data_IF_247148352478
#
_entry.id   IF_247148352478
#
_cell.length_a   1.000
_cell.length_b   1.000
_cell.length_c   1.000
_cell.angle_alpha   90.00
_cell.angle_beta   90.00
_cell.angle_gamma   90.00
#
_symmetry.space_group_name_H-M   'P 1'
#
loop_
_entity.id
_entity.type
_entity.pdbx_description
1 polymer ?
#
# COMPACT_ATOMS: atom_id res chain seq x y z
N UNK A 1 24.87 -1.72 -6.40
CA UNK A 1 25.72 -1.40 -6.72
C UNK A 1 26.05 -0.23 -5.88
N UNK A 2 25.60 1.20 -6.42
CA UNK A 2 25.82 2.24 -5.42
C UNK A 2 26.34 2.38 -4.59
N UNK A 3 25.58 1.65 -3.63
CA UNK A 3 26.04 1.62 -1.85
C UNK A 3 27.32 1.10 -1.43
N UNK A 4 27.54 -0.12 -2.24
CA UNK A 4 28.76 -0.92 -2.09
C UNK A 4 30.21 0.19 -2.76
N UNK A 5 29.84 0.53 -3.43
CA UNK A 5 31.24 1.91 -3.78
C UNK A 5 31.00 3.04 -3.01
N UNK A 6 30.02 2.87 -2.52
CA UNK A 6 29.88 4.10 -1.24
C UNK A 6 30.53 4.46 -0.11
N UNK A 7 30.87 2.47 0.54
CA UNK A 7 31.12 2.21 1.61
C UNK A 7 32.65 1.75 1.54
N UNK A 8 32.90 0.98 0.09
CA UNK A 8 34.17 1.08 -0.29
C UNK A 8 35.18 2.49 0.00
N UNK A 9 34.71 3.23 0.14
CA UNK A 9 35.16 4.83 0.13
C UNK A 9 35.52 4.76 1.19
N UNK A 10 35.27 4.09 2.66
CA UNK A 10 35.51 3.87 3.90
C UNK A 10 36.78 2.83 4.19
N UNK A 11 36.86 2.68 3.58
CA UNK A 11 38.41 1.49 3.63
C UNK A 11 39.52 2.21 3.90
N UNK A 12 40.27 1.88 4.56
CA UNK A 12 41.69 2.39 5.23
C UNK A 12 43.17 1.70 4.56
N UNK A 13 43.51 1.67 3.40
CA UNK A 13 44.70 0.54 3.21
C UNK A 13 45.92 1.79 3.67
N UNK A 14 46.75 0.80 4.55
CA UNK A 14 48.49 1.54 4.86
C UNK A 14 49.29 1.78 4.03
N UNK A 15 49.85 2.53 3.45
CA UNK A 15 50.63 2.82 2.30
C UNK A 15 51.84 3.30 2.60
N UNK A 16 52.68 2.27 2.48
CA UNK A 16 54.28 2.36 2.58
C UNK A 16 54.88 3.44 1.75
N UNK A 17 55.36 4.14 2.20
CA UNK A 17 56.48 4.86 1.30
C UNK A 17 57.60 4.61 1.78
N UNK A 18 58.36 4.33 0.50
CA UNK A 18 59.65 3.39 0.26
C UNK A 18 60.93 4.18 0.92
N UNK A 19 61.05 5.37 1.88
CA UNK A 19 62.02 6.11 2.41
C UNK A 19 62.03 6.82 3.40
N UNK A 20 61.23 6.42 4.39
CA UNK A 20 60.14 6.95 5.47
C UNK A 20 60.55 6.23 6.49
N UNK A 21 61.51 5.83 7.42
CA UNK A 21 61.80 4.99 8.59
C UNK A 21 61.32 6.07 9.78
N UNK A 22 59.71 6.02 9.93
CA UNK A 22 59.02 6.46 10.96
C UNK A 22 58.88 5.39 12.02
N UNK A 23 59.53 5.86 12.83
CA UNK A 23 59.32 5.14 14.50
C UNK A 23 58.06 5.33 14.97
N UNK A 24 56.77 5.23 14.12
CA UNK A 24 55.27 5.75 14.02
C UNK A 24 54.49 5.06 13.93
N UNK A 25 53.44 5.12 14.01
CA UNK A 25 51.73 4.33 13.73
C UNK A 25 51.58 4.93 11.78
N UNK A 26 51.49 4.09 11.19
CA UNK A 26 51.55 3.75 9.82
C UNK A 26 50.50 4.99 9.96
N UNK A 27 50.35 5.89 8.79
CA UNK A 27 49.43 6.23 8.50
C UNK A 27 48.61 5.71 7.66
N UNK A 28 47.13 5.72 7.73
CA UNK A 28 46.05 4.72 6.58
C UNK A 28 45.44 5.83 5.93
N UNK A 29 45.26 5.36 4.66
CA UNK A 29 44.91 6.66 3.77
C UNK A 29 43.39 5.87 3.01
N UNK A 30 42.60 6.73 2.71
CA UNK A 30 40.94 5.74 1.66
C UNK A 30 42.01 4.83 0.63
N UNK A 31 41.58 4.11 0.16
CA UNK A 31 41.40 2.78 -0.64
C UNK A 31 40.89 3.70 -1.90
N UNK A 32 40.22 4.53 -2.15
CA UNK A 32 39.66 5.13 -3.20
C UNK A 32 39.93 6.62 -3.39
N UNK A 33 40.76 7.35 -2.58
CA UNK A 33 41.37 8.74 -2.79
C UNK A 33 42.02 8.52 -1.47
N UNK A 34 43.45 8.55 -2.15
CA UNK A 34 44.46 8.22 -1.13
C UNK A 34 45.02 9.71 -0.71
N UNK A 35 44.41 10.84 -1.02
CA UNK A 35 44.29 12.45 -0.33
C UNK A 35 43.60 12.53 0.96
N UNK A 36 43.00 11.56 1.10
CA UNK A 36 42.22 11.78 2.32
C UNK A 36 42.95 10.92 3.78
N UNK A 37 43.27 11.29 4.62
CA UNK A 37 43.95 10.34 5.65
C UNK A 37 42.70 10.33 6.25
N UNK A 38 43.11 8.88 7.08
CA UNK A 38 42.12 8.21 7.32
C UNK A 38 41.56 8.42 9.10
N UNK A 39 41.05 8.70 9.72
CA UNK A 39 40.89 8.81 11.14
C UNK A 39 41.10 10.24 11.61
N UNK A 40 40.90 11.46 10.58
CA UNK A 40 41.17 12.98 10.76
C UNK A 40 40.27 13.42 10.57
N UNK A 41 39.56 14.18 11.26
CA UNK A 41 38.49 15.62 11.09
C UNK A 41 37.71 15.15 9.78
N UNK A 42 38.53 14.92 8.99
CA UNK A 42 37.88 15.42 7.77
C UNK A 42 37.04 13.99 7.23
N UNK A 43 37.87 13.05 7.38
CA UNK A 43 37.43 11.70 7.35
C UNK A 43 36.04 10.95 8.38
N UNK A 44 36.43 11.65 9.36
CA UNK A 44 35.49 11.75 10.34
C UNK A 44 33.67 12.29 10.03
N UNK A 45 33.58 13.18 10.16
CA UNK A 45 32.59 13.95 9.46
C UNK A 45 32.55 13.26 8.40
N UNK A 46 33.02 13.13 7.29
CA UNK A 46 32.85 12.48 5.97
C UNK A 46 31.90 10.80 6.30
N UNK A 47 32.51 10.03 7.05
CA UNK A 47 31.85 8.81 8.02
C UNK A 47 30.88 8.98 8.62
N UNK A 48 30.70 10.54 9.57
CA UNK A 48 29.49 10.89 10.51
C UNK A 48 28.37 11.28 9.22
N UNK A 49 28.14 12.30 8.35
CA UNK A 49 27.44 12.26 7.30
C UNK A 49 26.92 11.03 6.38
N UNK A 50 27.79 10.27 6.14
CA UNK A 50 27.26 8.61 5.52
C UNK A 50 26.57 7.57 6.24
N UNK A 51 26.92 7.60 7.84
CA UNK A 51 26.12 7.32 8.62
C UNK A 51 24.80 7.58 8.77
N UNK A 52 24.32 9.48 8.53
CA UNK A 52 23.51 9.80 9.15
C UNK A 52 22.02 10.01 7.72
N UNK A 53 23.05 10.06 7.07
CA UNK A 53 22.33 9.94 5.46
C UNK A 53 21.78 8.28 5.09
N UNK A 54 22.21 7.26 5.62
CA UNK A 54 21.94 5.69 5.90
C UNK A 54 20.73 5.83 6.81
N UNK A 55 20.72 6.15 7.59
CA UNK A 55 20.34 6.11 8.63
C UNK A 55 18.39 6.78 8.50
N UNK A 56 18.81 8.36 7.68
CA UNK A 56 17.51 8.78 7.08
C UNK A 56 16.45 8.24 5.85
N UNK A 57 17.58 7.78 5.11
CA UNK A 57 17.51 7.06 4.19
C UNK A 57 16.53 5.74 4.86
N UNK A 58 17.23 5.06 5.55
CA UNK A 58 16.77 3.14 6.10
C UNK A 58 15.71 3.28 6.73
N UNK A 59 15.68 4.39 8.00
CA UNK A 59 14.24 4.16 8.46
C UNK A 59 13.69 5.34 8.47
N UNK A 60 14.41 6.76 8.11
CA UNK A 60 13.53 7.79 8.08
C UNK A 60 12.66 8.18 6.84
N UNK A 61 12.93 7.83 5.87
CA UNK A 61 11.73 7.83 4.85
C UNK A 61 11.04 6.98 4.86
N UNK A 62 11.00 5.63 5.07
CA UNK A 62 9.82 4.44 5.65
C UNK A 62 8.92 4.84 6.44
N UNK A 63 9.74 5.69 7.30
CA UNK A 63 8.84 6.07 8.74
C UNK A 63 7.67 7.38 8.38
N UNK A 64 8.49 8.07 7.53
CA UNK A 64 7.41 9.48 6.57
C UNK A 64 6.67 8.69 6.02
N UNK A 65 6.61 7.71 5.69
CA UNK A 65 5.56 6.98 4.41
C UNK A 65 4.69 6.17 5.54
N UNK A 66 5.15 5.56 6.20
CA UNK A 66 4.06 4.88 7.29
C UNK A 66 3.25 6.29 8.15
N UNK A 67 4.08 7.37 8.76
CA UNK A 67 3.12 8.30 9.17
C UNK A 67 2.40 8.76 8.42
N UNK A 68 2.91 9.97 7.13
CA UNK A 68 1.59 9.86 6.52
C UNK A 68 0.32 8.96 5.80
N UNK A 69 0.20 7.51 5.70
CA UNK A 69 -0.64 6.55 5.29
C UNK A 69 -1.26 6.20 7.02
N UNK A 70 -0.81 6.62 8.06
CA UNK A 70 -1.48 6.65 8.96
C UNK A 70 -2.24 7.74 9.49
N UNK A 71 -1.91 9.32 9.03
CA UNK A 71 -2.38 10.34 9.66
C UNK A 71 -3.64 10.40 8.42
N UNK A 72 -4.00 9.90 7.02
CA UNK A 72 -4.79 9.98 6.14
C UNK A 72 -5.42 8.32 6.17
N UNK A 73 -5.65 7.13 6.55
CA UNK A 73 -6.05 6.09 6.81
C UNK A 73 -7.53 6.60 6.83
N UNK A 74 -7.81 7.45 7.72
CA UNK A 74 -9.65 8.06 7.78
C UNK A 74 -10.05 8.24 6.14
N UNK A 75 -8.95 8.75 5.66
CA UNK A 75 -9.90 9.62 4.41
C UNK A 75 -9.85 8.38 3.35
N UNK A 76 -9.18 7.62 3.49
CA UNK A 76 -8.75 6.17 2.46
C UNK A 76 -9.77 5.43 2.65
N UNK A 77 -10.83 4.97 3.85
CA UNK A 77 -12.04 4.29 4.34
C UNK A 77 -12.97 4.64 3.66
N UNK A 78 -12.73 5.85 3.10
CA UNK A 78 -14.01 6.28 2.76
C UNK A 78 -14.73 6.08 1.06
N UNK A 79 -13.25 6.10 0.49
CA UNK A 79 -13.28 5.88 -1.32
C UNK A 79 -12.96 4.61 -1.77
N UNK A 80 -12.79 3.64 -0.83
CA UNK A 80 -12.61 2.50 -1.40
C UNK A 80 -13.75 1.49 -1.49
N UNK A 81 -14.95 2.14 -2.63
CA UNK A 81 -15.70 1.13 -3.17
C UNK A 81 -17.44 1.23 -2.48
N UNK A 82 -18.23 2.40 -3.41
CA UNK A 82 -19.24 2.42 -3.45
C UNK A 82 -19.96 1.67 -4.24
N UNK A 83 -19.51 1.53 -5.08
CA UNK A 83 -20.02 0.33 -6.37
C UNK A 83 -19.89 -0.69 -5.72
N UNK A 84 -18.81 -1.47 -4.81
CA UNK A 84 -18.62 -2.59 -4.07
C UNK A 84 -19.66 -2.65 -2.87
N UNK A 85 -19.96 -1.96 -2.53
CA UNK A 85 -20.70 -1.39 -1.36
C UNK A 85 -22.13 -1.64 -1.25
N UNK A 86 -22.61 -0.75 -2.76
CA UNK A 86 -23.89 -1.06 -3.13
C UNK A 86 -24.21 -2.39 -4.36
N UNK A 87 -23.13 -3.10 -4.00
CA UNK A 87 -23.00 -4.37 -4.98
C UNK A 87 -23.30 -5.55 -3.47
N UNK A 88 -22.38 -5.09 -2.59
CA UNK A 88 -22.97 -6.19 -1.29
C UNK A 88 -24.05 -5.69 -0.60
N UNK A 89 -24.30 -4.47 -0.57
CA UNK A 89 -25.42 -4.21 0.01
C UNK A 89 -26.86 -4.92 -0.83
N UNK A 90 -26.77 -4.75 -2.11
CA UNK A 90 -27.58 -5.67 -2.91
C UNK A 90 -27.69 -6.99 -2.77
N UNK A 91 -26.53 -7.16 -2.71
CA UNK A 91 -26.25 -8.91 -1.91
C UNK A 91 -27.05 -9.50 -1.17
N UNK A 92 -26.64 -8.76 -0.34
CA UNK A 92 -26.98 -8.73 1.51
C UNK A 92 -28.77 -8.63 1.69
N UNK A 93 -29.15 -7.53 0.95
CA UNK A 93 -30.72 -7.19 0.92
C UNK A 93 -31.39 -8.57 -0.12
N UNK A 94 -30.62 -8.71 -1.01
CA UNK A 94 -31.13 -10.35 -1.99
C UNK A 94 -31.51 -11.57 -0.86
N UNK A 95 -30.39 -11.99 -0.05
CA UNK A 95 -30.17 -12.56 0.70
C UNK A 95 -30.47 -12.50 2.20
N UNK A 96 -31.73 -11.25 2.38
CA UNK A 96 -32.27 -11.42 3.88
C UNK A 96 -33.49 -12.10 3.23
N UNK A 97 -34.14 -12.47 2.34
CA UNK A 97 -35.12 -12.48 2.32
C UNK A 97 -36.60 -11.32 2.17
N UNK A 98 -35.86 -9.75 2.57
CA UNK A 98 -36.38 -8.96 2.62
C UNK A 98 -37.43 -8.76 0.90
N UNK A 99 -36.98 -9.47 0.20
CA UNK A 99 -37.48 -9.16 -1.15
C UNK A 99 -38.29 -10.33 -1.67
N UNK A 100 -38.50 -11.08 -0.80
CA UNK A 100 -39.58 -12.35 -0.92
C UNK A 100 -40.88 -11.78 -0.59
N UNK A 101 -41.34 -10.61 0.26
CA UNK A 101 -42.55 -10.52 0.29
C UNK A 101 -42.77 -9.27 -0.44
N UNK A 102 -41.98 -8.95 -1.42
CA UNK A 102 -42.41 -7.75 -2.09
C UNK A 102 -43.16 -8.22 -3.50
N UNK A 103 -42.81 -9.63 -3.70
CA UNK A 103 -43.85 -10.47 -5.14
C UNK A 103 -45.23 -10.30 -5.14
N UNK A 104 -45.25 -9.45 -5.28
CA UNK A 104 -47.16 -8.72 -5.82
C UNK A 104 -46.77 -7.17 -6.42
N UNK A 105 -45.52 -6.73 -7.38
CA UNK A 105 -46.31 -5.23 -7.63
C UNK A 105 -46.87 -4.79 -8.58
N UNK A 106 -48.19 -5.64 -8.54
CA UNK A 106 -49.04 -5.59 -9.60
C UNK A 106 -50.55 -4.49 -8.90
N UNK A 107 -50.57 -4.37 -7.64
CA UNK A 107 -51.32 -3.78 -7.38
C UNK A 107 -51.84 -2.34 -6.57
N UNK A 108 -50.32 -1.90 -5.69
CA UNK A 108 -49.90 -0.96 -5.06
C UNK A 108 -49.09 0.18 -5.57
N UNK A 109 -49.27 1.12 -6.41
CA UNK A 109 -48.38 2.88 -6.44
C UNK A 109 -47.73 3.25 -5.05
N UNK A 110 -48.42 2.69 -4.28
CA UNK A 110 -48.01 3.27 -2.42
C UNK A 110 -46.97 2.57 -2.30
N UNK A 111 -46.13 1.34 -2.78
CA UNK A 111 -45.19 0.37 -1.76
C UNK A 111 -43.85 0.83 -2.61
N UNK A 112 -43.81 1.46 -3.53
CA UNK A 112 -42.72 2.08 -4.08
C UNK A 112 -42.27 3.92 -3.03
N UNK A 113 -43.34 4.32 -3.18
CA UNK A 113 -42.62 5.20 -2.04
C UNK A 113 -41.83 5.00 -0.56
N UNK A 114 -43.06 4.05 0.00
CA UNK A 114 -42.89 3.32 1.23
C UNK A 114 -41.20 2.59 0.90
N UNK A 115 -40.97 1.94 -0.06
CA UNK A 115 -39.65 1.29 -0.31
C UNK A 115 -38.73 2.62 -0.35
N UNK A 116 -38.82 3.34 -0.70
CA UNK A 116 -38.16 4.97 -0.88
C UNK A 116 -37.92 5.46 0.58
N UNK A 117 -38.88 5.46 1.13
CA UNK A 117 -39.27 6.23 2.68
C UNK A 117 -37.73 4.91 3.66
N UNK A 118 -38.32 3.53 3.32
CA UNK A 118 -37.47 2.90 3.83
C UNK A 118 -36.28 2.37 3.47
N UNK A 119 -35.97 2.98 2.10
CA UNK A 119 -34.56 3.15 1.87
C UNK A 119 -33.57 4.36 2.54
N UNK A 120 -34.53 5.45 3.03
CA UNK A 120 -33.86 6.85 3.56
C UNK A 120 -33.73 6.60 4.95
N UNK A 121 -34.40 5.66 5.63
CA UNK A 121 -34.83 5.51 6.81
C UNK A 121 -33.40 4.61 7.54
N UNK A 122 -33.09 3.63 6.79
CA UNK A 122 -31.91 2.22 7.06
C UNK A 122 -30.71 3.16 6.32
N UNK A 123 -30.49 4.28 5.92
CA UNK A 123 -29.36 5.17 5.94
C UNK A 123 -29.25 6.03 7.44
N UNK A 124 -30.06 6.20 8.16
CA UNK A 124 -29.68 7.31 9.12
C UNK A 124 -29.90 6.43 10.27
N UNK A 125 -30.28 4.96 10.20
CA UNK A 125 -30.18 3.64 11.46
C UNK A 125 -28.88 3.30 11.48
N UNK A 126 -28.22 3.38 9.87
CA UNK A 126 -26.80 2.32 10.36
C UNK A 126 -25.40 3.30 10.39
N UNK A 127 -25.50 4.66 10.76
CA UNK A 127 -24.42 5.70 11.15
C UNK A 127 -24.85 5.51 12.58
N UNK A 128 -25.49 4.41 13.53
CA UNK A 128 -25.38 4.68 14.84
C UNK A 128 -25.54 3.29 15.21
N UNK A 129 -24.33 2.49 15.01
CA UNK A 129 -23.88 1.55 15.66
C UNK A 129 -22.00 1.05 15.31
N UNK A 130 -21.35 0.85 16.25
CA UNK A 130 -21.27 1.06 17.80
C UNK A 130 -19.58 1.38 18.04
N UNK A 131 -19.67 2.90 18.84
CA UNK A 131 -18.31 3.11 18.94
C UNK A 131 -18.51 2.42 20.54
N UNK A 132 -17.57 1.62 21.24
CA UNK A 132 -17.22 1.12 22.39
C UNK A 132 -16.31 2.35 23.39
N UNK A 133 -16.78 3.44 22.82
CA UNK A 133 -16.26 4.74 23.79
C UNK A 133 -17.73 5.01 24.97
N UNK A 134 -17.73 5.09 26.28
CA UNK A 134 -18.67 5.90 26.88
C UNK A 134 -19.24 7.13 26.20
N UNK A 135 -20.56 7.27 26.00
CA UNK A 135 -21.15 8.35 25.22
C UNK A 135 -20.74 9.47 26.76
N UNK A 136 -20.49 10.59 26.27
CA UNK A 136 -21.16 12.16 27.01
C UNK A 136 -22.37 12.05 27.33
N UNK A 137 -22.28 13.03 28.61
CA UNK A 137 -23.82 13.07 29.18
C UNK A 137 -24.56 13.88 28.12
N UNK A 138 -23.53 14.92 27.07
CA UNK A 138 -24.71 15.64 26.21
C UNK A 138 -25.02 14.98 25.35
N UNK A 139 -24.52 13.83 24.72
CA UNK A 139 -25.37 12.57 23.84
C UNK A 139 -25.94 12.06 24.09
N UNK A 140 -26.14 11.74 25.33
CA UNK A 140 -27.03 10.92 26.14
C UNK A 140 -28.50 11.69 26.21
N UNK A 141 -28.17 13.04 26.56
CA UNK A 141 -29.34 13.92 26.29
C UNK A 141 -30.08 13.91 25.03
N UNK A 142 -29.22 13.49 23.83
CA UNK A 142 -30.08 13.99 22.73
C UNK A 142 -30.12 13.07 22.00
N UNK A 143 -29.55 11.79 22.48
CA UNK A 143 -30.23 10.72 22.10
C UNK A 143 -31.90 10.30 22.91
N UNK A 144 -32.03 10.67 24.01
CA UNK A 144 -33.66 10.68 24.35
C UNK A 144 -34.40 11.66 23.85
N UNK A 145 -33.69 13.00 23.14
CA UNK A 145 -34.74 13.43 22.77
C UNK A 145 -34.98 13.46 21.27
N UNK A 146 -34.77 11.87 21.01
CA UNK A 146 -34.75 11.39 19.29
C UNK A 146 -35.92 9.94 19.85
N UNK A 147 -36.24 9.69 20.94
CA UNK A 147 -36.93 8.32 20.82
C UNK A 147 -38.27 8.67 21.84
N UNK A 148 -38.88 9.86 20.98
CA UNK A 148 -40.45 9.60 20.87
C UNK A 148 -41.14 9.73 20.05
N UNK A 149 -41.45 7.85 19.91
CA UNK A 149 -42.44 7.30 18.93
C UNK A 149 -44.11 8.03 19.86
N UNK A 150 -44.79 8.18 18.11
CA UNK A 150 -46.19 8.50 18.47
C UNK A 150 -46.84 7.40 18.84
N UNK A 151 -47.25 7.55 19.63
CA UNK A 151 -48.49 6.49 20.27
C UNK A 151 -49.74 6.24 19.62
N UNK A 152 -49.80 4.95 18.88
CA UNK A 152 -50.96 4.74 17.93
C UNK A 152 -52.34 4.37 18.68
N UNK A 153 -52.64 6.16 18.68
CA UNK A 153 -53.79 6.01 18.51
C UNK A 153 -54.42 7.85 18.57
N UNK A 154 -54.82 8.01 17.76
CA UNK A 154 -54.96 9.72 17.44
C UNK A 154 -55.31 10.03 16.04
N UNK A 155 -56.85 9.88 15.42
CA UNK A 155 -57.29 10.74 14.25
C UNK A 155 -57.25 11.91 14.09
N UNK A 156 -56.12 12.84 14.31
CA UNK A 156 -56.41 14.19 14.57
C UNK A 156 -55.23 14.57 13.92
N UNK A 157 -55.26 15.43 12.66
CA UNK A 157 -54.49 16.04 11.81
C UNK A 157 -53.46 16.99 12.13
N UNK A 158 -52.25 15.82 12.53
CA UNK A 158 -51.04 16.72 12.77
C UNK A 158 -50.38 17.40 11.85
N UNK A 159 -50.34 18.75 11.88
CA UNK A 159 -49.72 19.40 11.34
C UNK A 159 -48.35 19.06 11.52
N UNK A 160 -47.07 18.28 11.09
CA UNK A 160 -46.18 18.17 10.79
C UNK A 160 -44.79 19.51 10.99
N UNK A 161 -44.58 20.01 12.37
CA UNK A 161 -44.01 21.05 12.53
C UNK A 161 -42.70 20.06 12.45
N UNK A 162 -42.17 20.94 10.91
CA UNK A 162 -40.74 20.18 10.66
C UNK A 162 -39.60 19.98 11.16
N UNK A 163 -39.27 19.28 11.84
CA UNK A 163 -37.81 18.90 12.68
C UNK A 163 -36.90 19.84 12.54
N UNK A 164 -36.37 21.17 13.47
CA UNK A 164 -35.69 22.41 13.23
C UNK A 164 -34.06 21.58 12.99
N UNK A 165 -33.98 20.13 13.60
CA UNK A 165 -32.98 19.25 13.80
C UNK A 165 -32.14 19.16 12.25
N UNK A 166 -32.99 18.39 11.40
CA UNK A 166 -32.80 18.33 9.84
C UNK A 166 -32.74 19.46 9.40
N UNK A 167 -32.44 20.46 9.60
CA UNK A 167 -31.92 22.05 8.90
C UNK A 167 -30.61 22.27 9.55
N UNK A 168 -30.30 22.10 10.78
CA UNK A 168 -28.78 21.96 10.73
C UNK A 168 -27.63 21.09 10.46
N UNK A 169 -28.17 19.96 10.12
CA UNK A 169 -27.50 18.90 9.44
C UNK A 169 -27.08 19.72 7.24
N UNK A 170 -28.57 19.98 7.20
CA UNK A 170 -28.88 20.65 5.73
C UNK A 170 -27.98 21.70 5.73
N UNK A 171 -27.85 22.90 6.79
CA UNK A 171 -26.65 23.59 7.07
C UNK A 171 -25.27 23.42 7.23
N UNK A 172 -25.05 22.39 7.95
CA UNK A 172 -23.34 21.85 7.07
C UNK A 172 -24.01 21.18 5.75
N UNK A 173 -24.61 21.11 5.21
CA UNK A 173 -24.72 20.70 4.17
C UNK A 173 -25.02 22.03 3.39
N UNK A 174 -23.70 23.50 3.32
CA UNK A 174 -23.97 24.11 2.21
C UNK A 174 -24.01 23.38 0.64
N UNK A 175 -25.10 23.48 -0.22
CA UNK A 175 -25.50 23.64 -1.44
C UNK A 175 -25.31 24.74 -1.55
N UNK A 176 -24.33 25.12 -2.56
CA UNK A 176 -24.60 26.43 -3.26
C UNK A 176 -25.81 26.28 -4.32
N UNK A 177 -26.53 27.46 -4.50
CA UNK A 177 -27.59 27.74 -5.08
C UNK A 177 -27.56 26.54 -6.97
N UNK A 178 -26.11 26.30 -7.16
CA UNK A 178 -26.14 25.56 -8.16
C UNK A 178 -26.06 23.51 -8.51
N UNK A 179 -26.60 23.52 -7.06
CA UNK A 179 -26.34 21.61 -6.85
C UNK A 179 -25.51 20.93 -7.30
N UNK A 180 -24.18 21.89 -7.05
CA UNK A 180 -22.94 21.45 -7.46
C UNK A 180 -22.34 21.37 -5.89
N UNK A 181 -22.53 19.62 -5.49
CA UNK A 181 -21.81 19.69 -4.11
C UNK A 181 -20.59 20.33 -4.34
N UNK A 182 -20.12 21.52 -3.92
CA UNK A 182 -18.40 22.06 -4.00
C UNK A 182 -17.67 21.26 -2.19
N UNK A 183 -17.03 20.38 -2.87
CA UNK A 183 -16.21 19.54 -2.39
C UNK A 183 -15.19 20.20 -2.14
N UNK A 184 -14.58 21.03 -1.22
CA UNK A 184 -13.81 21.68 -1.31
C UNK A 184 -12.61 21.95 -1.99
N UNK A 185 -12.04 22.54 -3.51
CA UNK A 185 -11.31 22.15 -4.13
C UNK A 185 -9.82 22.11 -3.68
N UNK A 186 -9.73 23.08 -2.44
CA UNK A 186 -8.16 22.71 -1.70
C UNK A 186 -7.66 21.56 -1.11
N UNK A 187 -8.89 20.70 -0.61
CA UNK A 187 -8.20 19.47 -0.51
C UNK A 187 -8.58 18.52 -1.92
N UNK A 188 -9.17 18.69 -3.22
CA UNK A 188 -8.47 17.92 -3.88
C UNK A 188 -7.22 18.05 -5.23
N UNK A 189 -7.20 19.28 -4.90
CA UNK A 189 -5.61 19.33 -5.89
C UNK A 189 -4.08 19.12 -5.33
N UNK A 190 -4.15 19.16 -3.71
CA UNK A 190 -3.12 18.25 -3.58
C UNK A 190 -3.52 16.72 -2.81
N UNK A 191 -5.16 16.45 -3.36
CA UNK A 191 -5.50 15.13 -3.59
C UNK A 191 -4.50 14.36 -4.44
N UNK A 192 -4.80 14.89 -5.71
CA UNK A 192 -4.99 14.36 -6.76
C UNK A 192 -3.24 13.67 -6.81
N UNK A 193 -2.22 14.16 -6.51
CA UNK A 193 -0.74 13.88 -6.41
C UNK A 193 -0.48 12.48 -5.09
N UNK A 194 -1.10 13.22 -4.18
CA UNK A 194 -1.16 12.51 -2.71
C UNK A 194 -1.55 11.00 -3.08
N UNK A 195 -3.27 11.01 -3.73
CA UNK A 195 -4.17 9.45 -4.03
C UNK A 195 -3.04 8.88 -4.95
N UNK A 196 -2.74 9.44 -5.90
CA UNK A 196 -1.75 8.48 -7.16
C UNK A 196 -0.05 7.61 -6.44
N UNK A 197 0.34 8.75 -5.68
CA UNK A 197 1.74 8.61 -4.84
C UNK A 197 1.29 7.68 -3.76
N UNK A 198 0.48 7.83 -3.04
CA UNK A 198 -0.05 7.14 -1.97
C UNK A 198 -0.79 5.92 -2.37
N UNK A 199 -1.69 6.16 -2.71
CA UNK A 199 -3.03 4.98 -3.87
C UNK A 199 -1.91 3.96 -4.22
N UNK A 200 -0.40 3.96 -5.03
CA UNK A 200 0.17 2.75 -5.27
C UNK A 200 1.16 2.03 -4.40
N UNK A 201 1.02 2.92 -2.83
CA UNK A 201 1.48 1.86 -1.67
C UNK A 201 0.96 1.35 -0.73
N UNK A 202 -0.72 1.35 -1.00
CA UNK A 202 -1.57 0.71 -0.82
C UNK A 202 -2.91 -0.16 -1.28
N UNK A 203 -3.13 0.34 -2.61
CA UNK A 203 -3.60 -0.81 -3.55
C UNK A 203 -3.49 -2.37 -3.48
N UNK A 204 -2.25 -2.67 -3.60
CA UNK A 204 -2.09 -4.48 -3.30
C UNK A 204 -2.59 -5.01 -2.27
N UNK A 205 -2.92 -4.45 -0.78
CA UNK A 205 -2.82 -4.39 0.40
C UNK A 205 -4.55 -4.67 1.07
N UNK A 206 -4.51 -5.65 1.61
CA UNK A 206 -5.95 -5.58 2.36
C UNK A 206 -5.34 -4.61 3.79
N UNK A 207 -7.14 -3.69 3.67
CA UNK A 207 -7.33 -2.99 4.54
C UNK A 207 -6.63 -2.58 5.85
N UNK A 208 -6.60 -3.95 6.35
CA UNK A 208 -5.81 -4.14 8.14
C UNK A 208 -4.13 -3.84 7.95
N UNK A 209 -3.52 -4.00 6.98
CA UNK A 209 -2.12 -4.18 6.61
C UNK A 209 -1.50 -2.78 5.56
N UNK A 210 -2.25 -1.82 5.55
CA UNK A 210 -1.61 -0.61 5.08
C UNK A 210 -0.66 -0.34 5.30
N UNK A 211 -0.04 -0.56 6.34
CA UNK A 211 1.55 -0.58 6.80
C UNK A 211 2.59 -1.29 6.39
N UNK A 212 2.05 -2.35 5.76
CA UNK A 212 2.97 -3.28 5.18
C UNK A 212 4.00 -2.46 3.82
N UNK A 213 3.83 -1.71 2.88
CA UNK A 213 4.25 -1.32 2.27
C UNK A 213 5.48 0.04 2.78
N UNK A 214 5.30 -0.32 4.36
CA UNK A 214 6.62 0.68 4.53
C UNK A 214 7.27 -0.65 5.13
N UNK A 215 6.63 -1.44 5.54
CA UNK A 215 7.49 -2.27 6.89
C UNK A 215 8.28 -3.23 4.83
N UNK A 216 7.88 -3.32 4.33
CA UNK A 216 8.72 -3.83 2.93
C UNK A 216 9.78 -2.88 2.67
N UNK A 217 9.29 -1.73 2.68
CA UNK A 217 10.76 -0.60 2.34
C UNK A 217 11.65 -0.70 3.53
N UNK A 218 11.53 -0.85 5.00
CA UNK A 218 12.35 -0.75 5.93
C UNK A 218 13.19 -2.30 5.81
N UNK A 219 12.28 -3.57 5.30
CA UNK A 219 13.16 -4.77 5.11
C UNK A 219 14.38 -5.01 4.14
N UNK A 220 13.75 -4.04 2.74
CA UNK A 220 14.50 -3.79 1.52
C UNK A 220 15.85 -3.09 1.70
N UNK A 221 15.53 -1.86 2.46
CA UNK A 221 16.47 -1.14 3.16
C UNK A 221 17.54 -1.45 3.82
N UNK A 222 16.90 -2.35 5.02
CA UNK A 222 17.67 -2.99 6.07
C UNK A 222 18.46 -3.88 5.47
N UNK A 223 17.96 -4.75 4.81
CA UNK A 223 18.84 -5.97 3.61
C UNK A 223 19.97 -5.26 2.77
N UNK A 224 19.91 -4.47 1.89
CA UNK A 224 20.68 -3.62 1.36
C UNK A 224 21.92 -3.02 1.92
N UNK A 225 21.57 -2.25 2.70
CA UNK A 225 22.46 -0.86 3.37
C UNK A 225 22.77 -1.55 5.00
N UNK A 226 22.21 -1.88 5.66
CA UNK A 226 22.56 -2.52 6.83
C UNK A 226 23.67 -3.42 6.69
N UNK A 227 23.26 -4.66 5.87
CA UNK A 227 24.25 -5.63 5.38
C UNK A 227 25.68 -5.15 5.24
N UNK A 228 26.04 -3.86 4.81
CA UNK A 228 26.97 -3.25 4.04
C UNK A 228 27.58 -2.66 5.45
N UNK A 229 27.13 -2.16 6.61
CA UNK A 229 27.46 -1.84 7.74
C UNK A 229 27.87 -2.49 8.43
N UNK A 230 27.23 -4.11 8.51
CA UNK A 230 27.43 -5.06 9.70
C UNK A 230 29.11 -5.84 8.41
N UNK A 231 28.80 -5.65 7.18
CA UNK A 231 30.22 -5.98 6.40
C UNK A 231 31.26 -5.38 7.06
N UNK A 232 31.08 -3.84 7.55
CA UNK A 232 32.40 -3.38 7.72
C UNK A 232 32.81 -2.91 9.09
N UNK A 233 31.99 -3.28 9.66
CA UNK A 233 31.89 -3.60 11.34
C UNK A 233 32.71 -4.75 11.88
N UNK A 234 32.18 -5.53 11.46
CA UNK A 234 31.83 -7.20 11.94
C UNK A 234 32.68 -8.13 10.54
N UNK A 235 32.75 -7.89 9.51
CA UNK A 235 33.39 -8.42 8.46
C UNK A 235 32.31 -9.74 7.78
N UNK A 236 32.66 -9.73 7.39
CA UNK A 236 31.82 -10.55 5.83
C UNK A 236 30.87 -11.63 6.55
N UNK A 237 31.39 -12.29 7.36
CA UNK A 237 30.54 -13.39 8.44
C UNK A 237 29.29 -12.72 9.21
N UNK A 238 29.51 -11.86 9.73
CA UNK A 238 28.75 -10.77 10.29
C UNK A 238 27.33 -10.37 9.63
N UNK A 239 28.43 -9.90 8.31
CA UNK A 239 26.96 -9.35 7.53
C UNK A 239 25.88 -10.47 6.43
N UNK A 240 26.44 -11.40 6.41
CA UNK A 240 25.49 -12.68 5.93
C UNK A 240 24.72 -13.31 7.46
N UNK A 241 25.32 -13.56 8.61
CA UNK A 241 24.32 -13.56 9.20
C UNK A 241 23.40 -13.02 9.63
N UNK A 242 23.85 -11.81 10.07
CA UNK A 242 22.72 -10.72 10.00
C UNK A 242 21.19 -10.72 8.62
N UNK A 243 22.11 -10.41 7.67
CA UNK A 243 21.36 -10.93 6.50
C UNK A 243 20.09 -11.90 6.04
N UNK A 244 20.89 -13.14 6.81
CA UNK A 244 20.01 -14.41 6.96
C UNK A 244 18.93 -14.26 8.27
N UNK A 245 18.87 -13.35 9.23
CA UNK A 245 17.77 -13.23 10.41
C UNK A 245 16.91 -12.21 10.16
N UNK A 246 17.50 -11.21 8.88
CA UNK A 246 16.48 -10.35 8.59
C UNK A 246 14.86 -11.39 7.34
N UNK A 247 16.21 -12.03 6.65
CA UNK A 247 15.23 -12.70 5.76
C UNK A 247 13.87 -13.66 6.70
N UNK A 248 15.19 -14.54 7.49
CA UNK A 248 13.98 -15.14 8.14
C UNK A 248 12.65 -14.78 8.86
N UNK A 249 13.10 -13.27 9.25
CA UNK A 249 12.12 -12.21 10.24
C UNK A 249 11.20 -12.00 9.07
N UNK A 250 11.77 -11.46 7.80
CA UNK A 250 10.06 -11.44 6.91
C UNK A 250 9.54 -12.25 6.53
N UNK A 251 9.95 -13.82 6.46
CA UNK A 251 9.35 -15.27 6.20
C UNK A 251 8.53 -15.29 7.01
N UNK A 252 8.66 -15.36 8.70
CA UNK A 252 7.75 -15.28 9.53
C UNK A 252 6.61 -14.09 9.50
N UNK A 253 7.00 -12.84 9.23
CA UNK A 253 5.82 -11.71 8.95
C UNK A 253 5.22 -12.01 7.98
N UNK A 254 5.47 -12.42 6.71
CA UNK A 254 4.65 -12.42 5.63
C UNK A 254 3.85 -13.94 6.25
N UNK A 255 4.42 -15.21 6.77
CA UNK A 255 3.63 -16.07 6.89
C UNK A 255 2.33 -16.04 7.73
N UNK A 256 2.76 -14.95 8.59
CA UNK A 256 1.61 -14.91 9.55
C UNK A 256 0.58 -13.71 9.82
N UNK A 257 1.16 -12.22 8.49
CA UNK A 257 -0.50 -11.61 8.26
C UNK A 257 -0.98 -11.42 6.90
N UNK A 258 -0.27 -12.56 5.96
CA UNK A 258 -0.65 -12.56 4.28
C UNK A 258 -1.69 -11.20 4.27
N UNK A 259 -0.61 -10.05 4.06
CA UNK A 259 -1.54 -8.75 3.88
C UNK A 259 -1.72 -8.55 2.46
N UNK A 260 -1.45 -9.47 1.14
CA UNK A 260 -2.00 -9.17 -0.10
C UNK A 260 -4.13 -8.93 -0.08
N UNK A 261 -4.04 -8.56 -0.95
CA UNK A 261 -5.65 -8.04 -1.52
C UNK A 261 -5.50 -9.84 -2.14
N UNK A 262 -5.07 -10.24 -2.79
CA UNK A 262 -5.05 -11.47 -3.67
C UNK A 262 -4.09 -12.65 -3.28
N UNK A 263 -4.63 -13.83 -3.02
CA UNK A 263 -3.80 -14.89 -1.97
C UNK A 263 -2.53 -15.21 -2.93
N UNK A 264 -2.79 -15.13 -3.83
CA UNK A 264 -1.53 -15.71 -5.02
C UNK A 264 -0.58 -14.55 -4.78
N UNK A 265 -0.64 -13.44 -4.46
CA UNK A 265 0.72 -12.47 -4.74
C UNK A 265 0.93 -12.99 -3.14
N UNK A 266 0.02 -13.41 -2.30
CA UNK A 266 0.91 -14.03 -0.53
C UNK A 266 1.85 -14.90 -0.90
N UNK A 267 1.02 -15.58 -1.95
CA UNK A 267 2.03 -17.50 -2.05
C UNK A 267 3.18 -16.97 -2.71
N UNK A 268 3.41 -15.96 -3.80
CA UNK A 268 3.80 -15.64 -4.46
C UNK A 268 5.83 -14.70 -3.85
N UNK A 269 4.72 -14.08 -2.94
CA UNK A 269 5.83 -13.48 -1.60
C UNK A 269 6.44 -14.37 -0.73
N UNK A 270 6.00 -14.98 -0.33
CA UNK A 270 6.38 -16.19 0.69
C UNK A 270 7.58 -16.88 0.14
N UNK A 271 7.19 -17.50 -0.95
CA UNK A 271 8.17 -18.03 -2.15
C UNK A 271 9.28 -17.35 -2.74
N UNK A 272 8.99 -16.11 -2.70
CA UNK A 272 10.10 -15.35 -2.91
C UNK A 272 10.99 -15.10 -1.70
N UNK A 273 10.44 -14.77 -0.78
CA UNK A 273 10.95 -14.62 0.72
C UNK A 273 11.72 -15.91 1.46
N UNK A 274 11.26 -16.65 1.04
CA UNK A 274 11.77 -18.09 1.31
C UNK A 274 13.25 -18.90 0.58
N UNK A 275 12.97 -18.63 -0.84
CA UNK A 275 13.93 -18.28 -1.79
C UNK A 275 15.09 -17.98 -0.98
N UNK A 276 14.83 -16.11 -0.93
CA UNK A 276 16.11 -15.53 -0.61
C UNK A 276 16.59 -15.68 0.87
N UNK A 277 15.91 -16.64 1.41
CA UNK A 277 16.48 -17.19 2.94
C UNK A 277 17.49 -18.92 2.45
N UNK A 278 17.04 -19.05 1.81
CA UNK A 278 17.65 -20.44 1.05
C UNK A 278 19.43 -19.95 0.69
N UNK A 279 19.05 -19.16 -0.30
CA UNK A 279 20.23 -18.45 -0.95
C UNK A 279 21.00 -17.69 0.43
N UNK A 280 21.09 -17.34 1.30
CA UNK A 280 21.36 -16.78 2.46
C UNK A 280 22.38 -17.94 3.00
N UNK A 281 21.75 -18.64 3.68
CA UNK A 281 22.24 -19.75 3.62
C UNK A 281 23.51 -20.63 3.07
N UNK A 282 23.16 -20.79 1.58
CA UNK A 282 24.05 -21.42 0.52
C UNK A 282 25.17 -20.17 0.67
N UNK A 283 25.01 -19.04 0.78
CA UNK A 283 26.07 -18.21 0.84
C UNK A 283 26.89 -18.52 2.05
N UNK A 284 26.41 -18.44 3.21
CA UNK A 284 27.18 -18.52 4.82
C UNK A 284 27.68 -20.21 4.08
N UNK A 285 27.34 -21.52 4.13
CA UNK A 285 27.72 -22.40 4.17
C UNK A 285 28.60 -22.24 2.56
N UNK A 286 29.20 -21.65 2.04
CA UNK A 286 30.08 -21.17 0.83
C UNK A 286 31.30 -20.72 1.68
N UNK A 287 31.02 -19.81 2.01
CA UNK A 287 32.02 -19.11 3.30
C UNK A 287 32.38 -20.24 4.29
N UNK A 288 32.19 -21.05 4.66
CA UNK A 288 32.49 -21.88 5.35
C UNK A 288 33.23 -23.15 4.93
N UNK A 289 33.21 -23.19 3.76
CA UNK A 289 33.73 -24.49 2.84
C UNK A 289 34.53 -24.31 1.22
N UNK A 290 34.96 -23.53 1.43
CA UNK A 290 35.50 -23.05 0.29
C UNK A 290 35.98 -24.31 -0.62
N UNK A 291 36.26 -25.26 -0.60
CA UNK A 291 36.87 -26.53 -1.45
C UNK A 291 35.18 -27.01 -2.11
N UNK A 292 33.82 -26.30 -2.16
CA UNK A 292 33.01 -26.77 -2.46
C UNK A 292 32.20 -25.37 -2.83
N UNK A 293 32.88 -24.66 -3.13
CA UNK A 293 32.25 -23.35 -3.73
C UNK A 293 31.06 -23.79 -5.09
N UNK A 294 32.17 -23.77 -6.12
CA UNK A 294 31.59 -24.66 -7.20
C UNK A 294 29.73 -25.35 -6.95
N UNK A 295 29.99 -26.34 -5.72
CA UNK A 295 28.31 -26.96 -5.98
C UNK A 295 28.18 -25.73 -5.41
N UNK A 296 28.04 -24.78 -4.17
CA UNK A 296 27.35 -24.33 -3.74
C UNK A 296 26.80 -22.88 -5.03
N UNK A 297 27.28 -23.00 -5.58
CA UNK A 297 27.63 -21.89 -6.85
C UNK A 297 26.30 -21.93 -7.46
N UNK A 298 26.48 -23.61 -8.17
CA UNK A 298 25.30 -24.31 -9.20
C UNK A 298 23.85 -24.22 -8.39
N UNK A 299 24.05 -24.41 -7.17
CA UNK A 299 22.99 -24.76 -6.42
C UNK A 299 22.21 -23.49 -6.05
N UNK A 300 22.66 -22.22 -6.04
CA UNK A 300 22.46 -21.23 -6.16
C UNK A 300 21.58 -20.69 -7.16
N UNK A 301 22.39 -20.89 -8.51
CA UNK A 301 21.94 -20.65 -10.02
C UNK A 301 20.37 -21.35 -10.05
N UNK A 302 20.76 -22.48 -9.53
CA UNK A 302 19.81 -23.33 -9.73
C UNK A 302 18.30 -22.83 -8.98
N UNK A 303 18.12 -22.50 -7.78
CA UNK A 303 17.04 -22.21 -7.22
C UNK A 303 16.75 -20.75 -7.53
N UNK A 304 17.27 -19.77 -8.48
CA UNK A 304 17.14 -18.50 -8.68
C UNK A 304 16.23 -18.90 -9.82
N UNK A 305 16.74 -20.00 -10.57
CA UNK A 305 16.02 -19.55 -11.59
C UNK A 305 14.51 -20.34 -11.80
N UNK A 306 14.65 -21.51 -10.51
CA UNK A 306 13.35 -22.37 -9.89
C UNK A 306 12.04 -21.29 -9.63
N UNK A 307 12.92 -20.24 -9.08
CA UNK A 307 11.78 -18.98 -8.43
C UNK A 307 11.20 -18.13 -9.82
N UNK A 308 12.38 -17.72 -10.75
CA UNK A 308 11.81 -17.01 -11.89
C UNK A 308 11.02 -17.61 -12.64
N UNK A 309 10.98 -18.95 -13.02
CA UNK A 309 10.15 -19.80 -13.96
C UNK A 309 8.64 -20.05 -13.28
N UNK A 310 8.62 -19.88 -11.71
CA UNK A 310 7.37 -20.30 -10.61
C UNK A 310 6.81 -19.05 -10.92
N UNK A 311 7.56 -17.76 -10.84
CA UNK A 311 6.96 -16.18 -10.71
C UNK A 311 6.65 -15.82 -12.62
N UNK A 312 6.99 -16.73 -13.16
CA UNK A 312 6.59 -16.53 -15.18
C UNK A 312 5.48 -17.17 -15.18
N UNK A 313 5.97 -18.46 -14.52
CA UNK A 313 4.33 -18.98 -15.21
C UNK A 313 3.02 -18.82 -13.89
N UNK A 314 3.28 -17.70 -13.18
CA UNK A 314 2.32 -17.13 -11.88
C UNK A 314 1.77 -15.98 -13.09
N UNK A 315 2.41 -15.36 -14.20
CA UNK A 315 2.46 -13.98 -14.26
C UNK A 315 1.77 -14.16 -15.78
N UNK A 316 1.90 -15.44 -16.29
CA UNK A 316 1.54 -16.07 -17.58
C UNK A 316 0.31 -15.83 -17.92
N UNK A 317 -0.89 -16.06 -17.40
CA UNK A 317 -2.13 -15.37 -17.47
C UNK A 317 -2.39 -14.16 -17.74
N UNK A 318 -1.76 -13.38 -17.13
CA UNK A 318 -1.70 -11.42 -17.04
C UNK A 318 -0.80 -11.39 -18.10
N UNK A 319 0.44 -12.10 -18.62
CA UNK A 319 1.06 -11.36 -19.79
C UNK A 319 0.15 -11.73 -21.02
N UNK A 320 -0.71 -13.50 -21.25
CA UNK A 320 -1.71 -13.70 -21.94
C UNK A 320 -2.43 -12.55 -22.54
N UNK A 321 -3.02 -12.39 -21.85
CA UNK A 321 -4.52 -11.30 -21.67
C UNK A 321 -4.09 -9.77 -22.02
N UNK A 322 -2.66 -9.15 -21.64
CA UNK A 322 -2.10 -8.31 -22.05
C UNK A 322 -1.68 -8.07 -23.49
N UNK A 323 -0.88 -9.03 -23.63
CA UNK A 323 -0.44 -9.51 -25.15
C UNK A 323 -1.76 -9.71 -26.33
N UNK A 324 -2.83 -10.13 -26.01
CA UNK A 324 -4.34 -10.11 -26.71
C UNK A 324 -4.90 -8.44 -26.54
N UNK A 325 -4.89 -8.07 -26.01
CA UNK A 325 -5.24 -6.41 -25.93
C UNK A 325 -4.43 -5.67 -26.84
N UNK A 326 -2.94 -5.94 -26.79
CA UNK A 326 -1.82 -5.57 -27.66
C UNK A 326 -2.00 -5.30 -29.18
N UNK A 327 -2.71 -6.93 -29.05
CA UNK A 327 -2.83 -7.56 -31.08
C UNK A 327 -4.02 -6.87 -31.24
N UNK A 328 -4.36 -6.84 -30.43
CA UNK A 328 -6.29 -5.91 -31.10
C UNK A 328 -6.16 -4.32 -31.31
N UNK A 329 -5.43 -3.38 -30.15
CA UNK A 329 -4.75 -2.34 -30.42
C UNK A 329 -3.96 -1.99 -31.71
N UNK A 330 -3.06 -3.08 -32.34
CA UNK A 330 -2.61 -3.00 -33.54
C UNK A 330 -2.85 -3.44 -34.06
N UNK A 331 -4.17 -4.14 -34.50
CA UNK A 331 -4.92 -4.36 -35.21
C UNK A 331 -5.83 -2.89 -36.08
N UNK A 332 -6.52 -2.39 -34.72
CA UNK A 332 -7.31 -1.38 -35.20
C UNK A 332 -6.40 0.18 -35.37
N UNK A 333 -5.08 -0.09 -34.91
CA UNK A 333 -3.91 1.26 -35.54
C UNK A 333 -3.89 1.52 -36.98
N UNK A 334 -4.01 0.34 -37.77
CA UNK A 334 -3.53 -0.05 -39.31
C UNK A 334 -3.97 0.90 -39.86
N UNK A 335 -3.43 2.07 -40.62
CA UNK A 335 -3.83 3.37 -41.01
C UNK A 335 -4.48 2.38 -43.00
N UNK A 336 -5.61 2.18 -42.79
CA UNK A 336 -6.14 1.67 -43.70
C UNK A 336 -7.55 0.92 -43.41
N UNK A 337 -8.05 0.98 -42.34
CA UNK A 337 -9.15 1.22 -42.05
C UNK A 337 -9.99 1.98 -41.15
N UNK A 338 -9.76 3.06 -41.78
CA UNK A 338 -10.82 4.47 -41.49
C UNK A 338 -12.00 4.40 -42.58
N UNK A 339 -12.52 2.88 -43.32
CA UNK A 339 -13.43 3.28 -43.71
C UNK A 339 -14.51 4.01 -42.92
N UNK A 340 -14.86 5.06 -43.67
CA UNK A 340 -15.79 6.07 -43.24
C UNK A 340 -17.18 5.34 -43.32
N UNK A 341 -17.91 4.85 -42.31
CA UNK A 341 -18.79 4.65 -41.63
C UNK A 341 -19.49 6.30 -41.22
N UNK A 342 -19.60 6.88 -42.30
CA UNK A 342 -20.80 7.81 -42.60
C UNK A 342 -22.09 7.36 -42.95
N UNK A 343 -22.36 6.52 -41.71
CA UNK A 343 -24.01 6.03 -41.93
C UNK A 343 -24.56 7.18 -40.72
N UNK A 344 -24.50 8.72 -41.30
CA UNK A 344 -25.68 9.85 -41.20
C UNK A 344 -27.08 8.96 -41.00
N UNK A 345 -27.18 9.38 -40.79
CA UNK A 345 -29.10 8.99 -40.94
C UNK A 345 -29.53 9.72 -41.61
N UNK A 346 -29.96 9.74 -42.54
CA UNK A 346 -30.69 10.64 -43.96
C UNK A 346 -32.56 10.18 -43.01
N UNK A 347 -32.62 10.94 -42.27
CA UNK A 347 -33.89 10.55 -41.76
C UNK A 347 -34.60 11.92 -41.49
N UNK A 348 -35.82 11.96 -42.76
CA UNK A 348 -36.79 13.28 -42.22
C UNK A 348 -36.37 14.42 -42.75
N UNK A 349 -36.43 14.68 -43.84
CA UNK A 349 -37.35 15.98 -44.99
C UNK A 349 -37.61 15.27 -45.95
N UNK A 350 -38.89 15.32 -45.62
CA UNK A 350 -40.49 15.02 -46.27
C UNK A 350 -41.75 15.67 -45.02
#
# INVERSE_FOLDING_TARGET
MVAIIMFQLFNCDAYQFDNVDLEGETPRWLSLDPTVQCYTSDWTIAAGMAGFTLLVYVWGFPFVIFYAMRYYRYFYKVQIDPANFEAELLKKLLESNALQDVRNPAEDEEVEDAAVEMYLDTRQLKLVVEDPHPLTEEETRLRSAFLVLPDEGGTDEITVSRPTVAVKLWEAKQINDFGIVSWNPITQLNGRFATKLLGQFYEDYEFDYYWWSAYEMVRRFTQTGMVLVFRLVGGDVTSLLFGLVVALGAVVMQARYRPYLDDDLDKLQFVVLFNQCLVQILMLCMYASPARENAYGISMVVLQTMCVTYGLQELWPLFKELFETWQDLKRDARPGHARLTQVLPNEELE
#
